data_IF_781486906852
#
_entry.id   IF_781486906852
#
_cell.length_a   1.000
_cell.length_b   1.000
_cell.length_c   1.000
_cell.angle_alpha   90.00
_cell.angle_beta   90.00
_cell.angle_gamma   90.00
#
_symmetry.space_group_name_H-M   'P 1'
#
loop_
_entity.id
_entity.type
_entity.pdbx_description
1 polymer ?
#
# COMPACT_ATOMS: atom_id res chain seq x y z
N UNK A 1 -6.24 48.24 15.13
CA UNK A 1 -6.10 47.20 16.37
C UNK A 1 -7.27 46.97 17.02
N UNK A 2 -8.17 46.06 16.74
CA UNK A 2 -9.49 45.65 17.41
C UNK A 2 -9.11 44.36 17.97
N UNK A 3 -8.63 43.18 18.73
CA UNK A 3 -9.48 42.08 18.73
C UNK A 3 -11.06 41.90 19.63
N UNK A 4 -11.63 41.13 18.83
CA UNK A 4 -13.02 40.87 19.60
C UNK A 4 -13.71 39.94 18.46
N UNK A 5 -13.43 38.31 18.69
CA UNK A 5 -13.67 37.18 18.83
C UNK A 5 -13.20 36.44 19.92
N UNK A 6 -12.93 36.43 20.85
CA UNK A 6 -12.45 35.02 21.87
C UNK A 6 -13.45 34.70 22.83
N UNK A 7 -14.97 34.69 22.40
CA UNK A 7 -15.78 34.32 23.57
C UNK A 7 -17.21 33.50 22.21
N UNK A 8 -16.71 32.21 22.21
CA UNK A 8 -17.48 30.79 21.08
C UNK A 8 -17.29 30.10 21.33
N UNK A 9 -15.63 29.89 22.30
CA UNK A 9 -15.61 28.14 22.36
C UNK A 9 -15.63 27.58 24.07
N UNK A 10 -16.85 27.85 24.39
CA UNK A 10 -17.53 27.38 26.29
C UNK A 10 -18.89 27.15 25.78
N UNK A 11 -19.96 26.79 24.92
CA UNK A 11 -21.28 25.82 24.68
C UNK A 11 -21.16 24.30 23.68
N UNK A 12 -20.18 23.73 23.98
CA UNK A 12 -20.29 22.20 23.21
C UNK A 12 -19.80 21.10 24.14
N UNK A 13 -19.94 21.39 25.10
CA UNK A 13 -20.07 20.31 26.64
C UNK A 13 -20.93 19.70 27.13
N UNK A 14 -21.97 19.78 26.43
CA UNK A 14 -23.26 19.43 27.14
C UNK A 14 -24.26 18.81 26.21
N UNK A 15 -24.43 17.62 25.30
CA UNK A 15 -24.75 16.59 24.60
C UNK A 15 -24.57 15.75 24.88
N UNK A 16 -24.15 14.86 25.78
CA UNK A 16 -23.72 13.31 26.19
C UNK A 16 -24.47 12.89 27.17
N UNK A 17 -25.80 12.22 26.53
CA UNK A 17 -26.89 11.67 27.13
C UNK A 17 -28.05 11.32 26.24
N UNK A 18 -28.41 9.51 26.66
CA UNK A 18 -29.22 9.22 25.84
C UNK A 18 -29.31 8.65 24.38
N UNK A 19 -28.69 7.58 24.90
CA UNK A 19 -29.57 6.33 24.30
C UNK A 19 -29.14 4.91 24.18
N UNK A 20 -29.67 4.34 25.24
CA UNK A 20 -29.31 2.69 25.35
C UNK A 20 -30.95 2.39 25.37
N UNK A 21 -30.98 1.31 24.49
CA UNK A 21 -32.08 0.91 24.15
C UNK A 21 -31.05 -0.72 23.34
N UNK A 22 -30.93 -1.77 23.88
CA UNK A 22 -31.66 -2.76 24.77
C UNK A 22 -32.02 -3.58 23.31
N UNK A 23 -31.36 -4.68 22.75
CA UNK A 23 -31.99 -5.62 22.10
C UNK A 23 -31.33 -6.85 22.68
N UNK A 24 -32.38 -7.57 24.02
CA UNK A 24 -32.16 -8.95 23.96
C UNK A 24 -32.49 -10.03 22.78
N UNK A 25 -31.97 -11.30 23.44
CA UNK A 25 -32.52 -12.67 22.67
C UNK A 25 -31.79 -13.30 21.06
N UNK A 26 -31.29 -14.01 21.10
CA UNK A 26 -31.52 -15.13 21.10
C UNK A 26 -30.04 -16.26 20.82
N UNK A 27 -29.84 -16.65 21.77
CA UNK A 27 -28.95 -18.52 21.86
C UNK A 27 -29.72 -19.77 21.77
N UNK A 28 -29.47 -20.49 21.62
CA UNK A 28 -28.50 -21.54 20.57
C UNK A 28 -29.04 -22.65 20.18
N UNK A 29 -28.87 -22.48 18.49
CA UNK A 29 -28.98 -23.84 18.21
C UNK A 29 -28.29 -25.04 18.02
N UNK A 30 -27.52 -25.54 18.54
CA UNK A 30 -26.18 -26.93 17.62
C UNK A 30 -26.73 -27.59 16.77
N UNK A 31 -25.98 -28.00 15.91
CA UNK A 31 -25.53 -28.83 15.05
C UNK A 31 -25.02 -29.60 14.88
N UNK A 32 -24.39 -30.88 15.53
CA UNK A 32 -23.48 -32.22 15.44
C UNK A 32 -22.34 -31.44 13.98
N UNK A 33 -21.10 -32.32 14.83
CA UNK A 33 -20.38 -32.80 13.37
C UNK A 33 -21.24 -34.78 13.02
N UNK A 34 -20.46 -34.60 11.97
CA UNK A 34 -20.48 -36.15 11.38
C UNK A 34 -18.61 -36.83 10.94
N UNK A 35 -18.66 -37.26 11.76
CA UNK A 35 -17.63 -37.88 11.44
C UNK A 35 -17.34 -38.83 10.22
N UNK A 36 -16.23 -39.09 9.07
CA UNK A 36 -16.20 -39.91 8.76
C UNK A 36 -16.63 -40.01 6.96
N UNK A 37 -16.02 -39.96 6.02
CA UNK A 37 -15.69 -41.08 4.75
C UNK A 37 -14.67 -40.48 3.67
N UNK A 38 -13.59 -41.00 4.14
CA UNK A 38 -12.57 -41.54 3.32
C UNK A 38 -13.61 -41.63 1.10
N UNK A 39 -13.45 -41.09 0.59
CA UNK A 39 -13.41 -41.22 -1.14
C UNK A 39 -13.06 -40.57 -2.09
N UNK A 40 -12.14 -41.29 -2.15
CA UNK A 40 -11.47 -40.73 -3.76
C UNK A 40 -12.48 -41.43 -4.99
N UNK A 41 -12.89 -40.51 -5.88
CA UNK A 41 -12.85 -40.47 -7.16
C UNK A 41 -12.32 -40.20 -7.93
N UNK A 42 -11.81 -40.59 -8.78
CA UNK A 42 -11.35 -40.75 -10.40
C UNK A 42 -11.76 -39.56 -11.37
N UNK A 43 -10.39 -39.58 -12.16
CA UNK A 43 -10.20 -38.44 -13.24
C UNK A 43 -11.24 -38.82 -13.91
N UNK A 44 -11.81 -37.68 -14.72
CA UNK A 44 -12.57 -36.95 -15.55
C UNK A 44 -11.69 -35.98 -16.84
N UNK A 45 -11.59 -36.55 -17.88
CA UNK A 45 -10.62 -36.04 -18.43
C UNK A 45 -11.71 -35.40 -19.67
N UNK A 46 -12.33 -33.96 -19.39
CA UNK A 46 -12.86 -33.13 -19.91
C UNK A 46 -12.10 -32.45 -21.27
N UNK A 47 -12.31 -33.09 -22.00
CA UNK A 47 -11.50 -32.41 -23.80
C UNK A 47 -12.77 -31.30 -23.92
N UNK A 48 -12.31 -30.27 -23.98
CA UNK A 48 -13.39 -29.12 -24.44
C UNK A 48 -12.73 -28.64 -25.55
N UNK A 49 -12.82 -29.26 -27.07
CA UNK A 49 -12.69 -28.61 -28.10
C UNK A 49 -13.55 -27.32 -28.49
N UNK A 50 -13.07 -26.38 -28.31
CA UNK A 50 -13.80 -24.82 -28.62
C UNK A 50 -12.96 -24.58 -30.02
N UNK A 51 -14.12 -24.34 -31.09
CA UNK A 51 -13.91 -24.23 -32.04
C UNK A 51 -14.54 -22.85 -32.39
N UNK A 52 -13.20 -22.07 -32.86
CA UNK A 52 -12.98 -20.74 -33.97
C UNK A 52 -14.21 -19.72 -33.84
N UNK A 53 -13.95 -18.15 -32.80
CA UNK A 53 -14.13 -17.08 -33.91
C UNK A 53 -13.21 -16.24 -33.82
N UNK A 54 -12.19 -15.85 -34.67
CA UNK A 54 -11.79 -14.65 -35.03
C UNK A 54 -12.31 -13.62 -34.54
N UNK A 55 -11.84 -13.21 -34.00
CA UNK A 55 -11.88 -11.39 -33.37
C UNK A 55 -10.78 -10.67 -33.79
N UNK A 56 -10.76 -10.00 -34.96
CA UNK A 56 -9.96 -9.19 -35.99
C UNK A 56 -9.79 -7.88 -34.92
N UNK A 57 -8.45 -7.21 -34.04
CA UNK A 57 -8.60 -6.11 -33.35
C UNK A 57 -7.66 -5.84 -34.68
N UNK A 58 -8.32 -4.64 -35.30
CA UNK A 58 -7.64 -3.85 -36.06
C UNK A 58 -7.58 -2.36 -35.23
N UNK A 59 -6.31 -2.25 -34.62
CA UNK A 59 -5.81 -1.23 -33.96
C UNK A 59 -4.79 -0.54 -34.80
N UNK A 60 -5.04 0.24 -36.08
CA UNK A 60 -3.92 0.83 -36.49
C UNK A 60 -4.36 1.92 -36.29
N UNK A 61 -3.62 2.88 -35.32
CA UNK A 61 -3.15 4.26 -35.35
C UNK A 61 -1.58 4.31 -35.70
N UNK A 62 -0.87 4.40 -36.45
CA UNK A 62 0.43 4.12 -37.11
C UNK A 62 0.29 6.31 -37.18
N UNK A 63 0.87 7.04 -35.97
CA UNK A 63 0.85 8.38 -36.37
C UNK A 63 2.45 8.75 -36.82
N UNK A 64 2.48 8.39 -38.14
CA UNK A 64 3.68 8.58 -38.84
C UNK A 64 3.64 10.14 -39.14
N UNK A 65 4.51 10.78 -38.05
CA UNK A 65 5.40 12.24 -38.42
C UNK A 65 6.87 11.86 -39.02
N UNK A 66 6.61 12.13 -40.22
CA UNK A 66 7.95 12.33 -40.83
C UNK A 66 8.12 13.77 -40.48
N UNK A 67 9.49 14.09 -40.33
CA UNK A 67 10.45 14.93 -39.84
C UNK A 67 11.63 14.38 -39.88
N UNK A 68 12.85 14.47 -40.99
CA UNK A 68 14.04 13.67 -40.77
C UNK A 68 14.85 14.92 -40.73
N UNK A 69 15.28 15.16 -39.54
CA UNK A 69 16.46 16.32 -38.81
C UNK A 69 17.53 15.29 -37.91
N UNK A 70 18.26 15.01 -38.08
CA UNK A 70 19.29 14.90 -36.79
C UNK A 70 18.95 13.54 -36.21
N UNK A 71 19.61 12.45 -36.41
CA UNK A 71 19.53 10.85 -36.14
C UNK A 71 19.64 11.11 -34.42
N UNK A 72 19.78 11.67 -33.48
CA UNK A 72 19.40 10.42 -32.03
C UNK A 72 18.93 9.32 -32.19
N UNK A 73 19.71 7.93 -32.04
CA UNK A 73 18.92 6.83 -31.68
C UNK A 73 18.34 6.77 -30.54
N UNK A 74 16.77 7.62 -30.46
CA UNK A 74 16.03 7.23 -29.28
C UNK A 74 16.00 5.55 -29.17
N UNK A 75 16.56 4.68 -28.35
CA UNK A 75 16.33 3.58 -27.71
C UNK A 75 14.98 3.52 -27.17
N UNK A 76 14.25 3.74 -27.16
CA UNK A 76 12.72 3.33 -26.91
C UNK A 76 12.53 2.19 -26.48
N UNK A 77 13.19 2.06 -25.14
CA UNK A 77 12.99 1.11 -24.23
C UNK A 77 11.44 1.00 -23.68
N UNK A 78 10.59 -0.37 -24.15
CA UNK A 78 9.72 -0.83 -23.87
C UNK A 78 8.87 -0.95 -22.63
N UNK A 79 8.32 0.08 -22.40
CA UNK A 79 7.45 -0.22 -21.00
C UNK A 79 6.55 -1.21 -21.09
N UNK A 80 6.36 -2.25 -20.40
CA UNK A 80 5.26 -3.30 -19.70
C UNK A 80 4.49 -3.15 -19.18
N UNK A 81 3.64 -3.75 -19.01
CA UNK A 81 2.61 -3.78 -17.85
C UNK A 81 3.12 -4.76 -16.70
N UNK A 82 3.36 -4.34 -15.10
CA UNK A 82 4.10 -5.00 -14.29
C UNK A 82 3.30 -6.47 -14.17
N UNK A 83 4.21 -7.39 -14.21
CA UNK A 83 3.50 -8.70 -14.27
C UNK A 83 4.01 -9.50 -13.14
N UNK A 84 3.21 -10.50 -12.80
CA UNK A 84 3.88 -11.02 -10.92
C UNK A 84 4.87 -12.07 -11.15
N UNK A 85 6.41 -11.99 -10.62
CA UNK A 85 7.59 -12.01 -11.13
C UNK A 85 8.49 -11.99 -9.62
N UNK A 86 9.54 -11.94 -9.80
CA UNK A 86 10.91 -12.15 -9.42
C UNK A 86 11.99 -11.03 -10.25
N UNK A 87 11.89 -10.07 -9.52
CA UNK A 87 12.98 -8.96 -10.63
C UNK A 87 14.11 -8.40 -9.63
N UNK A 88 15.47 -8.39 -10.33
CA UNK A 88 16.34 -7.38 -9.90
C UNK A 88 16.40 -6.22 -10.04
N UNK A 89 16.50 -5.10 -9.05
CA UNK A 89 16.24 -3.71 -9.24
C UNK A 89 17.67 -3.17 -10.00
N UNK A 90 17.52 -2.15 -10.18
CA UNK A 90 19.23 -1.46 -10.65
C UNK A 90 19.72 -1.14 -9.65
N UNK A 91 19.21 -1.06 -8.31
CA UNK A 91 20.49 -1.01 -6.88
C UNK A 91 20.97 -2.85 -6.76
N UNK A 92 20.15 -3.67 -7.69
CA UNK A 92 20.51 -5.14 -7.18
C UNK A 92 19.78 -5.77 -6.29
N UNK A 93 18.74 -4.97 -5.67
CA UNK A 93 18.00 -5.84 -4.45
C UNK A 93 17.03 -6.55 -5.18
N UNK A 94 16.41 -7.68 -4.84
CA UNK A 94 15.66 -8.95 -5.39
C UNK A 94 14.25 -8.31 -4.84
N UNK A 95 13.55 -8.01 -5.73
CA UNK A 95 11.61 -7.80 -5.71
C UNK A 95 11.25 -9.27 -5.90
N UNK A 96 9.76 -9.30 -5.28
CA UNK A 96 8.96 -10.19 -5.56
C UNK A 96 7.68 -9.55 -5.73
N UNK A 97 6.83 -9.29 -7.25
CA UNK A 97 6.12 -8.91 -7.52
C UNK A 97 4.89 -10.23 -7.47
N UNK A 98 3.58 -10.11 -6.59
CA UNK A 98 2.89 -11.02 -6.73
C UNK A 98 1.20 -10.44 -7.28
N UNK A 99 0.53 -10.39 -7.97
CA UNK A 99 -1.28 -10.01 -8.11
C UNK A 99 -1.60 -10.66 -7.21
N UNK A 100 -2.74 -9.95 -6.17
CA UNK A 100 -3.51 -10.40 -4.91
C UNK A 100 -4.97 -10.10 -5.88
N UNK A 101 -6.03 -10.42 -5.31
CA UNK A 101 -7.58 -10.80 -5.56
C UNK A 101 -7.98 -8.68 -5.63
N UNK A 102 -8.65 -8.46 -6.47
CA UNK A 102 -9.55 -6.65 -6.47
C UNK A 102 -8.23 -5.88 -7.33
N UNK A 103 -7.26 -6.57 -7.83
CA UNK A 103 -6.24 -5.54 -8.76
C UNK A 103 -5.59 -4.80 -7.93
N UNK A 104 -5.40 -5.39 -6.84
CA UNK A 104 -3.90 -4.96 -5.74
C UNK A 104 -2.64 -5.92 -6.17
N UNK A 105 -1.55 -5.25 -6.13
CA UNK A 105 -0.41 -5.86 -5.98
C UNK A 105 0.44 -5.78 -4.77
N UNK A 106 0.93 -7.37 -4.79
CA UNK A 106 2.11 -7.07 -3.30
C UNK A 106 3.42 -6.95 -3.87
N UNK A 107 4.12 -6.18 -3.13
CA UNK A 107 5.61 -5.92 -3.55
C UNK A 107 6.61 -6.45 -2.21
N UNK A 108 7.41 -7.50 -2.29
CA UNK A 108 8.42 -8.16 -1.02
C UNK A 108 9.75 -7.87 -1.65
N UNK A 109 10.15 -7.10 -0.45
CA UNK A 109 11.77 -6.76 -0.45
C UNK A 109 11.89 -7.40 0.85
N UNK A 110 13.43 -8.10 0.74
CA UNK A 110 13.54 -8.66 2.56
C UNK A 110 12.11 -9.30 3.23
N UNK A 111 12.22 -9.05 4.43
CA UNK A 111 11.04 -8.77 5.26
C UNK A 111 9.87 -8.04 5.14
N UNK A 112 9.61 -7.01 4.15
CA UNK A 112 8.77 -6.32 4.14
C UNK A 112 8.03 -6.99 3.17
N UNK A 113 7.02 -6.59 3.39
CA UNK A 113 5.51 -6.63 2.17
C UNK A 113 4.91 -5.20 2.46
N UNK A 114 4.48 -4.87 0.91
CA UNK A 114 3.58 -3.67 0.47
C UNK A 114 2.56 -4.14 -0.05
N UNK A 115 1.20 -3.17 -0.30
CA UNK A 115 0.26 -3.86 -0.75
C UNK A 115 0.52 -2.52 -1.96
N UNK A 116 -0.11 -2.47 -3.11
CA UNK A 116 -0.44 -1.28 -4.13
C UNK A 116 -2.02 -1.38 -4.80
N UNK A 117 -2.89 -0.44 -4.76
CA UNK A 117 -3.66 -0.61 -5.96
C UNK A 117 -3.17 0.56 -7.76
N UNK A 118 -2.15 0.60 -7.20
CA UNK A 118 -1.41 1.73 -8.31
C UNK A 118 -1.45 1.04 -9.29
N UNK A 119 -1.64 1.71 -10.84
CA UNK A 119 -1.26 0.91 -11.77
C UNK A 119 0.47 1.14 -12.24
N UNK A 120 0.85 -0.18 -11.94
CA UNK A 120 2.48 -0.28 -12.68
C UNK A 120 2.93 -0.56 -13.73
N UNK A 121 3.66 -0.36 -14.02
CA UNK A 121 4.47 -0.62 -15.05
C UNK A 121 6.65 -0.70 -15.22
N UNK A 122 6.82 -1.47 -15.67
CA UNK A 122 8.06 -2.33 -15.28
C UNK A 122 8.75 -1.61 -16.86
N UNK A 123 9.91 -1.22 -16.68
CA UNK A 123 11.17 -1.33 -17.83
C UNK A 123 12.50 -1.98 -17.50
N UNK A 124 12.88 -2.89 -18.86
CA UNK A 124 14.29 -3.42 -18.40
C UNK A 124 15.39 -2.75 -18.86
N UNK A 125 16.31 -2.48 -18.09
CA UNK A 125 17.23 -2.01 -18.69
C UNK A 125 18.63 -2.82 -18.92
N UNK A 126 19.66 -2.51 -18.75
CA UNK A 126 21.08 -3.42 -18.48
C UNK A 126 21.35 -2.80 -16.99
N UNK A 127 21.42 -2.58 -16.00
CA UNK A 127 21.02 -2.27 -14.76
C UNK A 127 20.24 -3.06 -14.01
N UNK A 128 19.27 -3.42 -14.65
CA UNK A 128 17.86 -4.24 -13.95
C UNK A 128 16.99 -4.15 -14.37
N UNK A 129 15.92 -4.14 -13.58
CA UNK A 129 14.01 -3.73 -13.62
C UNK A 129 13.96 -2.76 -13.38
N UNK A 130 13.39 -1.21 -13.67
CA UNK A 130 12.78 -0.19 -13.14
C UNK A 130 11.50 -0.40 -13.12
N UNK A 131 10.59 -0.19 -11.77
CA UNK A 131 9.36 -0.33 -11.71
C UNK A 131 9.05 1.18 -11.55
N UNK A 132 7.44 1.49 -11.98
CA UNK A 132 7.23 2.58 -12.37
C UNK A 132 5.88 2.72 -11.59
N UNK A 133 5.69 3.50 -11.30
CA UNK A 133 3.74 3.71 -10.90
C UNK A 133 3.34 4.86 -12.01
N UNK A 134 1.94 4.69 -12.32
CA UNK A 134 1.12 5.97 -12.89
C UNK A 134 0.62 6.75 -11.63
N UNK A 135 0.78 8.06 -12.02
CA UNK A 135 0.16 8.92 -10.60
C UNK A 135 -1.22 9.63 -11.27
N UNK A 136 -2.16 9.73 -10.41
CA UNK A 136 -3.70 10.57 -10.81
C UNK A 136 -3.28 12.24 -11.84
N UNK A 137 -1.95 12.69 -11.81
CA UNK A 137 -1.99 13.59 -12.61
C UNK A 137 -0.83 13.36 -13.76
N UNK A 138 -1.35 12.25 -14.34
CA UNK A 138 -0.54 11.44 -15.28
C UNK A 138 0.65 11.78 -15.93
N UNK A 139 1.43 11.82 -14.62
CA UNK A 139 3.02 11.49 -14.46
C UNK A 139 3.16 10.08 -13.99
N UNK A 140 4.26 9.25 -14.35
CA UNK A 140 4.91 8.68 -13.71
C UNK A 140 5.73 9.07 -12.94
N UNK A 141 5.89 8.20 -11.78
CA UNK A 141 7.17 7.98 -10.60
C UNK A 141 7.57 6.89 -10.26
N UNK A 142 8.88 6.75 -10.20
CA UNK A 142 9.92 5.51 -10.11
C UNK A 142 9.72 4.97 -8.95
N UNK A 143 9.54 4.02 -8.50
CA UNK A 143 9.54 2.76 -7.21
C UNK A 143 11.22 2.64 -6.88
N UNK A 144 11.76 3.68 -6.65
CA UNK A 144 13.27 3.33 -6.48
C UNK A 144 13.69 2.37 -4.80
N UNK A 145 12.85 3.08 -3.95
CA UNK A 145 13.06 2.67 -2.65
C UNK A 145 11.76 1.80 -2.46
N UNK A 146 12.73 0.14 -1.93
CA UNK A 146 11.46 -0.70 -1.67
C UNK A 146 11.21 -0.45 0.01
N UNK A 147 9.86 -1.92 -0.35
CA UNK A 147 9.54 -1.88 1.38
C UNK A 147 10.39 -1.92 2.33
N UNK A 148 11.38 -2.91 2.73
CA UNK A 148 11.99 -3.32 3.26
C UNK A 148 13.02 -1.70 4.03
N UNK A 149 13.77 -1.00 3.07
CA UNK A 149 13.91 0.34 3.10
C UNK A 149 13.12 1.29 3.61
N UNK A 150 12.04 1.31 3.15
CA UNK A 150 10.95 2.74 3.46
C UNK A 150 10.13 1.91 5.09
N UNK A 151 10.03 0.84 5.39
CA UNK A 151 9.73 0.39 6.43
C UNK A 151 10.73 0.49 7.87
N UNK A 152 12.13 0.70 7.45
CA UNK A 152 13.04 0.73 7.76
C UNK A 152 13.08 2.31 8.63
N UNK A 153 13.46 3.12 7.34
CA UNK A 153 13.12 4.95 7.42
C UNK A 153 11.95 4.74 8.17
N UNK A 154 10.41 4.59 7.86
CA UNK A 154 9.36 4.34 8.60
C UNK A 154 9.59 3.83 10.39
N UNK A 155 10.44 3.11 10.75
CA UNK A 155 10.71 2.41 11.86
C UNK A 155 11.65 3.29 12.53
N UNK A 156 12.66 4.03 12.22
CA UNK A 156 13.71 5.11 13.09
C UNK A 156 12.84 5.95 12.85
N UNK A 157 12.08 7.07 12.12
CA UNK A 157 10.84 8.06 12.45
C UNK A 157 10.20 7.91 13.40
N UNK A 158 9.42 6.32 13.76
CA UNK A 158 8.12 6.62 14.42
C UNK A 158 8.67 6.18 15.93
N UNK A 159 9.92 5.50 16.28
CA UNK A 159 10.20 5.57 17.41
C UNK A 159 9.78 4.03 17.64
N UNK A 160 9.59 2.98 16.77
CA UNK A 160 9.24 1.46 16.39
C UNK A 160 10.28 0.49 16.66
N UNK A 161 10.24 -0.57 16.86
CA UNK A 161 11.10 -1.54 17.52
C UNK A 161 10.93 -2.24 16.25
N UNK A 162 10.04 -2.87 15.48
CA UNK A 162 9.66 -3.60 14.24
C UNK A 162 8.45 -3.04 13.86
N UNK A 163 8.69 -4.11 13.03
CA UNK A 163 6.97 -3.63 12.03
C UNK A 163 6.92 -4.63 11.18
N UNK A 164 5.64 -5.26 12.14
CA UNK A 164 5.05 -6.76 12.66
C UNK A 164 3.79 -7.00 11.68
N UNK A 165 3.38 -7.84 10.53
CA UNK A 165 2.10 -7.33 10.26
C UNK A 165 0.99 -8.48 11.46
N UNK A 166 1.32 -8.66 11.97
CA UNK A 166 1.00 -9.47 13.23
C UNK A 166 0.81 -8.49 14.34
N UNK A 167 1.16 -8.15 14.43
CA UNK A 167 1.38 -6.63 15.36
C UNK A 167 0.52 -5.14 15.24
N UNK A 168 0.17 -5.28 13.64
CA UNK A 168 -1.02 -4.50 12.96
C UNK A 168 -0.06 -3.12 12.47
N UNK A 169 1.31 -3.74 11.97
CA UNK A 169 2.05 -3.06 10.68
C UNK A 169 1.48 -3.24 9.53
N UNK A 170 1.11 -2.22 8.85
CA UNK A 170 0.77 -2.10 7.48
C UNK A 170 1.59 -1.49 6.71
N UNK A 171 1.94 -1.53 5.47
CA UNK A 171 2.65 -0.83 4.42
C UNK A 171 1.67 -0.66 3.43
N UNK A 172 1.52 0.06 2.82
CA UNK A 172 0.69 0.52 1.79
C UNK A 172 1.93 0.98 0.70
N UNK A 173 1.83 1.32 -0.57
CA UNK A 173 2.44 2.19 -1.42
C UNK A 173 1.26 2.86 -2.18
N UNK A 174 1.14 4.34 -2.15
CA UNK A 174 -0.51 4.95 -2.88
C UNK A 174 0.30 6.46 -3.66
N UNK A 175 -0.18 6.97 -3.96
CA UNK A 175 -0.53 8.69 -3.68
C UNK A 175 -0.65 9.36 -3.00
N UNK A 176 0.29 10.20 -3.11
CA UNK A 176 -0.02 11.27 -2.02
C UNK A 176 0.18 12.84 -2.47
N UNK A 177 -0.34 13.76 -1.13
CA UNK A 177 -0.05 15.27 -1.84
C UNK A 177 -1.70 15.19 -2.46
N UNK A 178 -1.24 17.05 -3.26
CA UNK A 178 -2.65 17.16 -4.16
C UNK A 178 -2.30 17.76 -5.61
N UNK A 179 -2.86 17.86 -6.66
CA UNK A 179 -2.31 18.65 -8.09
C UNK A 179 -1.36 18.00 -8.52
N UNK A 180 -0.47 19.30 -8.80
CA UNK A 180 1.08 19.20 -9.41
C UNK A 180 1.65 18.43 -7.85
N UNK A 181 1.97 18.45 -7.19
CA UNK A 181 2.35 17.80 -5.83
C UNK A 181 2.29 16.29 -5.37
N UNK A 182 2.00 15.73 -6.21
CA UNK A 182 1.29 14.38 -5.66
C UNK A 182 2.74 13.83 -6.52
N UNK A 183 2.77 12.67 -5.23
CA UNK A 183 3.93 11.91 -5.47
C UNK A 183 3.49 10.39 -5.17
N UNK A 184 4.37 9.27 -5.23
CA UNK A 184 4.27 7.91 -4.91
C UNK A 184 5.21 8.08 -3.82
N UNK A 185 4.26 7.96 -2.31
CA UNK A 185 5.14 7.41 -1.36
C UNK A 185 4.40 6.04 -0.31
N UNK A 186 5.05 5.36 0.28
CA UNK A 186 5.22 4.18 1.43
C UNK A 186 4.19 4.83 2.07
N UNK A 187 3.06 4.42 2.97
CA UNK A 187 2.13 4.52 3.87
C UNK A 187 2.62 3.65 4.83
N UNK A 188 3.39 4.16 5.75
CA UNK A 188 3.10 2.72 6.93
C UNK A 188 2.45 3.05 8.34
N UNK A 189 1.74 2.72 8.67
CA UNK A 189 0.63 2.46 9.93
C UNK A 189 1.14 1.24 10.77
N UNK A 190 1.37 1.49 12.12
CA UNK A 190 1.83 0.90 13.01
C UNK A 190 0.91 0.48 14.83
N UNK A 191 0.54 0.02 15.17
CA UNK A 191 0.58 -0.06 16.80
C UNK A 191 1.71 -0.05 17.68
N UNK A 192 1.83 0.91 17.98
CA UNK A 192 2.80 0.94 19.44
C UNK A 192 2.10 1.00 20.92
N UNK A 193 2.59 0.51 21.77
CA UNK A 193 2.49 0.09 23.05
C UNK A 193 3.25 1.63 23.82
N UNK A 194 2.67 2.19 24.74
CA UNK A 194 2.92 3.03 25.68
C UNK A 194 2.56 3.56 27.16
N UNK A 195 3.39 3.72 28.04
CA UNK A 195 2.54 3.96 29.23
C UNK A 195 2.52 5.71 29.48
N UNK A 196 1.07 6.41 29.05
CA UNK A 196 0.59 7.67 29.74
C UNK A 196 0.90 8.14 30.80
N UNK A 197 1.97 9.21 30.56
CA UNK A 197 1.95 9.60 32.39
C UNK A 197 3.03 8.41 32.95
N UNK A 198 3.63 7.31 32.32
CA UNK A 198 4.68 6.53 32.86
C UNK A 198 3.47 5.33 34.05
N UNK A 199 2.24 5.86 34.03
CA UNK A 199 1.38 4.99 34.96
C UNK A 199 0.35 3.82 33.80
N UNK A 200 -0.19 4.78 32.68
CA UNK A 200 -1.24 3.73 31.97
C UNK A 200 -1.21 3.06 30.83
N UNK A 201 -0.89 1.71 30.55
CA UNK A 201 -0.99 1.43 28.96
C UNK A 201 -1.69 1.43 28.14
N UNK A 202 -1.62 2.13 26.99
CA UNK A 202 -2.06 2.42 25.74
C UNK A 202 -1.39 2.01 24.99
N UNK A 203 -3.00 2.03 23.61
CA UNK A 203 -1.92 1.57 22.65
C UNK A 203 -2.16 3.10 21.57
N UNK A 204 -1.18 3.17 20.34
CA UNK A 204 -1.54 4.54 20.40
C UNK A 204 -1.30 3.77 18.26
N UNK A 205 -1.76 4.42 17.55
CA UNK A 205 -1.94 4.13 16.05
C UNK A 205 -0.78 5.66 15.43
N UNK A 206 -0.10 5.13 14.92
CA UNK A 206 0.68 6.05 14.59
C UNK A 206 1.71 5.38 12.55
N UNK A 207 1.64 6.50 11.80
CA UNK A 207 1.85 6.22 10.62
C UNK A 207 2.80 7.58 10.06
N UNK A 208 3.56 6.77 9.02
CA UNK A 208 4.68 8.05 8.71
C UNK A 208 4.29 7.38 7.02
N UNK A 209 4.73 8.33 6.00
CA UNK A 209 4.89 8.84 4.11
C UNK A 209 6.47 8.96 3.95
N UNK A 210 6.54 7.85 3.63
CA UNK A 210 8.10 7.80 3.25
C UNK A 210 8.12 7.86 1.29
N UNK A 211 9.12 8.74 0.96
CA UNK A 211 9.33 8.70 -0.89
C UNK A 211 9.49 7.77 -1.05
N UNK A 212 8.38 7.21 -2.64
CA UNK A 212 9.19 6.00 -2.60
C UNK A 212 10.33 6.37 -4.23
N UNK A 213 10.56 7.37 -4.82
CA UNK A 213 12.11 7.70 -5.35
C UNK A 213 13.06 8.23 -4.56
N UNK A 214 13.01 8.47 -3.26
CA UNK A 214 14.03 9.07 -2.41
C UNK A 214 14.23 8.56 -1.18
N UNK A 215 13.15 7.95 -0.46
CA UNK A 215 13.22 7.71 1.00
C UNK A 215 12.93 8.68 1.87
N UNK A 216 12.67 9.60 1.63
CA UNK A 216 12.45 11.09 2.72
C UNK A 216 11.38 10.31 3.45
N UNK A 217 11.20 10.89 4.17
CA UNK A 217 9.80 11.22 5.17
C UNK A 217 9.34 12.12 5.03
N UNK A 218 8.09 12.12 4.30
CA UNK A 218 7.32 13.30 3.98
C UNK A 218 6.36 13.84 4.85
N UNK A 219 5.86 13.10 6.00
CA UNK A 219 4.93 12.87 6.68
C UNK A 219 5.14 12.19 7.86
N UNK A 220 4.49 12.63 9.24
CA UNK A 220 4.54 11.56 10.19
C UNK A 220 3.19 11.83 11.24
N UNK A 221 2.33 11.10 11.23
CA UNK A 221 1.09 11.47 12.22
C UNK A 221 1.08 10.27 13.45
N UNK A 222 0.28 11.12 14.52
CA UNK A 222 0.10 10.03 15.52
C UNK A 222 -0.86 11.45 16.51
N UNK A 223 -1.28 10.65 17.80
CA UNK A 223 -2.57 11.09 18.58
C UNK A 223 -1.48 12.39 18.97
N UNK A 224 -2.46 13.22 19.17
CA UNK A 224 -1.57 14.69 19.93
C UNK A 224 -1.16 14.47 21.54
N UNK A 225 -1.57 13.43 22.07
CA UNK A 225 -0.94 13.31 23.10
C UNK A 225 0.33 12.52 23.35
N UNK A 226 0.88 11.79 22.04
CA UNK A 226 2.14 11.24 22.25
C UNK A 226 3.15 11.83 23.17
N UNK A 227 3.07 13.02 23.74
CA UNK A 227 4.42 13.64 23.80
C UNK A 227 4.19 13.64 25.44
N UNK A 228 2.79 12.74 25.87
CA UNK A 228 2.87 12.91 27.07
C UNK A 228 3.18 10.91 27.99
N UNK A 229 3.59 10.50 26.58
CA UNK A 229 3.89 9.08 27.17
C UNK A 229 5.36 8.58 27.09
N UNK A 230 5.67 7.35 27.52
CA UNK A 230 6.98 6.99 27.44
C UNK A 230 6.91 5.79 26.74
N UNK A 231 7.97 5.21 26.20
CA UNK A 231 7.99 4.06 25.62
C UNK A 231 7.83 2.67 26.54
N UNK A 232 6.81 1.49 26.22
CA UNK A 232 6.16 1.16 27.67
C UNK A 232 7.24 0.12 27.97
N UNK A 233 8.22 -0.65 26.85
CA UNK A 233 8.70 -1.76 26.89
C UNK A 233 10.50 -1.48 27.54
N UNK A 234 10.37 -1.36 28.77
CA UNK A 234 11.60 -1.87 28.79
C UNK A 234 11.04 -3.54 29.63
#
# INVERSE_FOLDING_TARGET
>A
MKPKRAIFFLICLLAVALAIAQSENADPVGISEPAGSDQEPAQTKVTTENKGEDIQIQNQQQVETNNPEAGEQVNTQEQTQLQSGSYTTEEGKQVRVEEKTNNRIEIRSGEATAESAMEMTQQQTEQGTKLQVQLSNGRNAEVKIMPDTASERAIERLELKNCVAEEGCTIELKEVGQGEQVKAAYEVKAEKQVRVLGLFKAKMQVEAQVDAENGEVIKTRGPWWAFLTVNAEE
#
